data_IF_232219795696
#
_entry.id   IF_232219795696
#
_cell.length_a   1.000
_cell.length_b   1.000
_cell.length_c   1.000
_cell.angle_alpha   90.00
_cell.angle_beta   90.00
_cell.angle_gamma   90.00
#
_symmetry.space_group_name_H-M   'P 1'
#
loop_
_entity.id
_entity.type
_entity.pdbx_description
1 polymer ?
#
# COMPACT_ATOMS: atom_id res chain seq x y z
N UNK A 1 -5.12 -10.67 29.03
CA UNK A 1 -3.79 -10.58 28.35
C UNK A 1 -3.37 -11.24 27.40
N UNK A 2 -3.37 -12.62 27.61
CA UNK A 2 -2.50 -13.60 26.76
C UNK A 2 -3.66 -13.83 25.39
N UNK A 3 -4.58 -13.87 25.40
CA UNK A 3 -5.11 -13.24 24.04
C UNK A 3 -5.31 -12.14 23.30
N UNK A 4 -5.10 -11.43 24.12
CA UNK A 4 -4.98 -9.67 23.89
C UNK A 4 -3.43 -9.73 22.75
N UNK A 5 -3.17 -10.13 23.20
CA UNK A 5 -1.08 -10.45 22.72
C UNK A 5 -0.82 -11.35 21.80
N UNK A 6 -1.86 -12.74 21.96
CA UNK A 6 -2.13 -13.05 20.10
C UNK A 6 -2.80 -12.62 19.04
N UNK A 7 -3.66 -11.30 19.73
CA UNK A 7 -4.53 -10.96 18.84
C UNK A 7 -3.48 -9.97 18.07
N UNK A 8 -2.56 -8.92 19.01
CA UNK A 8 -1.65 -8.27 18.47
C UNK A 8 -0.46 -8.62 17.50
N UNK A 9 0.17 -9.80 17.69
CA UNK A 9 0.84 -10.26 16.69
C UNK A 9 0.50 -11.06 15.74
N UNK A 10 -1.32 -11.33 15.66
CA UNK A 10 -1.93 -12.00 14.56
C UNK A 10 -2.40 -10.49 13.63
N UNK A 11 -2.30 -9.68 14.41
CA UNK A 11 -2.45 -8.10 13.39
C UNK A 11 -1.25 -8.17 12.45
N UNK A 12 -0.26 -8.22 12.70
CA UNK A 12 1.01 -7.19 12.47
C UNK A 12 1.41 -8.38 11.22
N UNK A 13 1.05 -10.34 11.55
CA UNK A 13 0.98 -10.68 10.53
C UNK A 13 0.62 -10.51 9.70
N UNK A 14 -1.16 -10.12 9.83
CA UNK A 14 -1.84 -9.97 8.70
C UNK A 14 -1.18 -8.51 8.16
N UNK A 15 -0.59 -7.65 8.64
CA UNK A 15 -0.43 -6.51 7.92
C UNK A 15 0.80 -6.98 6.92
N UNK A 16 2.08 -7.45 7.44
CA UNK A 16 3.22 -7.93 6.68
C UNK A 16 2.68 -9.02 5.69
N UNK A 17 1.26 -10.29 5.66
CA UNK A 17 0.86 -10.64 4.55
C UNK A 17 0.59 -10.01 3.39
N UNK A 18 -0.58 -8.72 3.77
CA UNK A 18 -0.80 -7.28 2.92
C UNK A 18 -0.38 -7.13 2.13
N UNK A 19 0.95 -6.03 2.86
CA UNK A 19 1.72 -5.51 2.65
C UNK A 19 3.04 -6.40 1.43
N UNK A 20 2.72 -7.89 1.61
CA UNK A 20 3.87 -8.77 0.71
C UNK A 20 2.65 -8.54 -0.37
N UNK A 21 1.29 -9.04 -0.51
CA UNK A 21 0.47 -9.01 -1.47
C UNK A 21 0.54 -7.79 -2.49
N UNK A 22 0.29 -6.72 -1.63
CA UNK A 22 0.57 -5.09 -2.27
C UNK A 22 1.65 -5.10 -2.90
N UNK A 23 2.89 -5.52 -2.60
CA UNK A 23 4.10 -5.50 -3.66
C UNK A 23 4.05 -6.32 -4.98
N UNK A 24 3.60 -8.01 -4.53
CA UNK A 24 3.63 -8.37 -5.86
C UNK A 24 2.27 -7.97 -6.79
N UNK A 25 1.24 -7.13 -6.15
CA UNK A 25 -0.04 -6.84 -7.11
C UNK A 25 0.91 -5.53 -8.08
N UNK A 26 1.69 -5.21 -7.28
CA UNK A 26 2.33 -3.26 -7.90
C UNK A 26 3.39 -4.10 -9.01
N UNK A 27 4.16 -4.97 -8.05
CA UNK A 27 5.41 -5.79 -9.52
C UNK A 27 4.78 -6.06 -10.86
N UNK A 28 3.35 -6.63 -10.69
CA UNK A 28 2.68 -7.41 -11.44
C UNK A 28 1.57 -6.27 -12.33
N UNK A 29 1.49 -4.70 -11.66
CA UNK A 29 0.85 -4.03 -12.84
C UNK A 29 -0.17 -4.00 -12.20
N UNK A 30 -1.17 -4.89 -10.70
CA UNK A 30 -2.25 -5.05 -10.79
C UNK A 30 -2.76 -4.10 -10.19
N UNK A 31 -3.46 -2.82 -10.96
CA UNK A 31 -3.76 -1.98 -9.75
C UNK A 31 -5.35 -1.59 -9.44
N UNK A 32 -6.10 -2.65 -9.70
CA UNK A 32 -7.30 -2.72 -8.98
C UNK A 32 -6.91 -3.63 -7.68
N UNK A 33 -6.22 -4.83 -8.19
CA UNK A 33 -6.15 -5.89 -6.54
C UNK A 33 -5.00 -5.26 -5.85
N UNK A 34 -4.24 -4.11 -6.48
CA UNK A 34 -3.51 -3.36 -5.21
C UNK A 34 -4.23 -2.40 -4.52
N UNK A 35 -5.97 -1.74 -5.26
CA UNK A 35 -6.31 -1.02 -4.44
C UNK A 35 -7.58 -1.45 -3.68
N UNK A 36 -7.71 -2.38 -3.84
CA UNK A 36 -8.48 -3.55 -3.07
C UNK A 36 -7.67 -3.89 -1.27
N UNK A 37 -6.34 -4.83 -2.21
CA UNK A 37 -5.33 -4.95 -0.92
C UNK A 37 -4.89 -3.68 -0.11
N UNK A 38 -5.01 -2.68 -0.31
CA UNK A 38 -4.62 -1.39 0.49
C UNK A 38 -5.73 -1.12 0.97
N UNK A 39 -7.08 -1.32 1.02
CA UNK A 39 -8.43 -1.04 1.70
C UNK A 39 -8.68 -1.73 2.87
N UNK A 40 -7.95 -3.14 2.69
CA UNK A 40 -7.96 -4.54 3.90
C UNK A 40 -7.23 -4.33 4.59
N UNK A 41 -5.77 -3.23 4.16
CA UNK A 41 -4.60 -2.93 4.97
C UNK A 41 -4.98 -1.97 5.72
N UNK A 42 -5.89 -1.13 5.76
CA UNK A 42 -5.66 0.18 5.97
C UNK A 42 -6.98 0.02 6.98
N UNK A 43 -7.62 -0.81 6.33
CA UNK A 43 -8.57 -1.67 8.07
C UNK A 43 -7.91 -2.77 9.12
N UNK A 44 -7.08 -3.02 8.84
CA UNK A 44 -6.03 -3.70 9.91
C UNK A 44 -5.27 -3.09 10.62
N UNK A 45 -5.17 -2.01 9.95
CA UNK A 45 -3.98 -0.84 10.94
C UNK A 45 -5.15 0.00 11.61
N UNK A 46 -6.76 0.00 11.37
CA UNK A 46 -7.68 0.39 12.06
C UNK A 46 -7.43 -0.26 13.37
N UNK A 47 -7.95 -1.82 12.86
CA UNK A 47 -8.26 -2.51 13.66
C UNK A 47 -6.79 -2.73 15.15
N UNK A 48 -5.41 -2.77 14.48
CA UNK A 48 -4.70 -3.11 15.20
C UNK A 48 -4.23 -1.70 16.15
N UNK A 49 -4.93 -0.68 15.88
CA UNK A 49 -4.82 0.71 16.66
C UNK A 49 -5.88 1.02 17.69
N UNK A 50 -6.52 -0.13 17.29
CA UNK A 50 -7.57 -0.33 18.36
C UNK A 50 -7.02 -0.91 20.08
N UNK A 51 -5.88 -2.06 19.73
CA UNK A 51 -6.05 -2.72 20.62
C UNK A 51 -4.66 -2.11 21.81
N UNK A 52 -5.45 -1.76 23.10
CA UNK A 52 -4.80 -0.61 23.80
C UNK A 52 -3.39 -1.25 24.75
N UNK A 53 -3.11 -2.45 24.75
CA UNK A 53 -2.12 -3.44 25.55
C UNK A 53 -0.75 -3.86 25.12
N UNK A 54 0.10 -2.68 24.46
CA UNK A 54 1.07 -3.13 23.70
C UNK A 54 1.91 -3.27 25.23
N UNK A 55 1.78 -2.56 26.29
CA UNK A 55 2.81 -2.79 27.34
C UNK A 55 3.11 -4.02 27.78
N UNK A 56 1.77 -5.02 27.54
CA UNK A 56 2.16 -6.53 28.24
C UNK A 56 3.17 -7.41 27.54
N UNK A 57 3.67 -7.27 26.42
CA UNK A 57 4.02 -7.92 25.17
C UNK A 57 5.48 -8.27 26.29
N UNK A 58 6.38 -9.59 25.97
CA UNK A 58 7.51 -9.91 26.22
C UNK A 58 8.26 -9.27 26.00
N UNK A 59 9.54 -9.55 26.15
CA UNK A 59 10.78 -8.88 25.36
C UNK A 59 10.99 -9.91 23.96
N UNK A 60 10.90 -10.67 23.41
CA UNK A 60 11.15 -11.53 22.96
C UNK A 60 9.51 -11.15 21.80
N UNK A 61 8.68 -11.01 22.37
CA UNK A 61 7.70 -10.86 21.27
C UNK A 61 7.67 -9.37 20.90
N UNK A 62 8.18 -8.72 21.78
CA UNK A 62 8.46 -7.16 21.14
C UNK A 62 9.38 -7.04 20.08
N UNK A 63 10.52 -7.69 19.86
CA UNK A 63 11.13 -7.92 18.84
C UNK A 63 10.84 -8.64 18.03
N UNK A 64 10.24 -9.75 18.07
CA UNK A 64 9.33 -10.03 16.62
C UNK A 64 8.28 -9.08 16.07
N UNK A 65 7.72 -8.51 16.63
CA UNK A 65 7.10 -7.49 15.86
C UNK A 65 7.98 -6.24 15.29
N UNK A 66 9.55 -5.75 16.00
CA UNK A 66 9.79 -4.94 15.49
C UNK A 66 10.35 -5.68 14.18
N UNK A 67 10.72 -6.63 13.96
CA UNK A 67 11.20 -7.54 12.68
C UNK A 67 10.44 -7.26 11.82
N UNK A 68 9.22 -7.73 12.02
CA UNK A 68 7.41 -7.53 10.77
C UNK A 68 7.78 -5.95 10.71
N UNK A 69 7.40 -5.12 11.46
CA UNK A 69 7.66 -3.81 11.09
C UNK A 69 8.53 -3.19 10.43
N UNK A 70 9.88 -3.41 10.41
CA UNK A 70 10.24 -3.47 9.60
C UNK A 70 10.41 -3.82 8.29
N UNK A 71 10.44 -5.13 8.24
CA UNK A 71 10.03 -6.06 7.08
C UNK A 71 8.39 -5.11 6.37
N UNK A 72 7.15 -4.93 6.80
CA UNK A 72 6.51 -3.99 6.34
C UNK A 72 6.95 -2.67 5.92
N UNK A 73 7.84 -1.56 6.71
CA UNK A 73 8.10 -0.66 6.40
C UNK A 73 8.89 -0.59 4.78
N UNK A 74 9.95 -1.75 4.98
CA UNK A 74 10.84 -2.06 3.31
C UNK A 74 9.40 -2.60 2.28
N UNK A 75 8.54 -3.16 2.41
CA UNK A 75 7.53 -3.69 1.44
C UNK A 75 6.84 -2.04 0.83
N UNK A 76 6.35 -1.64 2.17
CA UNK A 76 5.98 -0.03 1.96
C UNK A 76 6.64 0.83 0.72
N UNK A 77 7.93 0.90 1.38
CA UNK A 77 8.78 1.67 0.41
C UNK A 77 8.97 0.58 -1.02
N UNK A 78 9.08 -0.68 -1.03
CA UNK A 78 9.25 -0.86 -2.14
C UNK A 78 7.49 -0.67 -3.59
N UNK A 79 6.61 -0.49 -2.60
CA UNK A 79 5.73 -0.54 -3.56
C UNK A 79 5.53 0.67 -3.58
N UNK A 80 5.67 1.79 -3.08
CA UNK A 80 5.97 3.56 -3.49
C UNK A 80 6.99 3.49 -4.80
N UNK A 81 8.23 3.31 -4.59
CA UNK A 81 9.09 3.06 -5.60
C UNK A 81 8.48 2.12 -6.90
N UNK A 82 7.85 1.13 -6.92
CA UNK A 82 7.18 1.10 -8.54
C UNK A 82 6.29 1.48 -9.02
N UNK A 83 5.29 2.29 -8.06
CA UNK A 83 4.15 2.85 -8.46
C UNK A 83 3.98 4.04 -9.06
N UNK A 84 5.33 5.21 -8.09
CA UNK A 84 5.17 6.50 -7.91
C UNK A 84 5.23 6.88 -9.65
N UNK A 85 7.01 6.11 -10.19
CA UNK A 85 7.59 6.75 -11.51
C UNK A 85 5.76 6.16 -12.42
N UNK A 86 5.54 4.79 -12.21
CA UNK A 86 4.06 4.70 -13.17
C UNK A 86 2.93 5.92 -13.06
N UNK A 87 2.72 6.66 -11.90
CA UNK A 87 1.48 7.34 -12.06
C UNK A 87 2.51 8.37 -12.94
N UNK A 88 3.50 8.86 -12.16
CA UNK A 88 4.11 9.98 -13.03
C UNK A 88 3.94 10.16 -14.68
N UNK A 89 4.79 8.63 -15.14
CA UNK A 89 4.44 9.02 -16.94
C UNK A 89 2.79 8.60 -17.55
N UNK A 90 2.64 8.41 -16.72
CA UNK A 90 0.18 8.44 -17.03
C UNK A 90 0.14 9.81 -16.82
N UNK A 91 0.86 10.45 -16.05
CA UNK A 91 0.04 11.99 -16.06
C UNK A 91 0.71 12.76 -17.38
N UNK A 92 1.71 12.44 -17.20
CA UNK A 92 2.89 13.05 -18.89
C UNK A 92 1.99 12.57 -19.75
N UNK A 93 1.48 11.22 -20.20
CA UNK A 93 0.63 10.64 -21.59
C UNK A 93 -0.57 11.22 -21.68
N UNK A 94 -1.50 11.78 -20.61
CA UNK A 94 -2.47 12.26 -20.03
C UNK A 94 -2.64 13.75 -20.42
N UNK A 95 -1.59 14.34 -19.80
CA UNK A 95 -1.55 15.81 -20.48
C UNK A 95 -1.03 16.03 -21.88
N UNK A 96 -0.14 15.32 -22.70
CA UNK A 96 -0.08 15.22 -23.86
C UNK A 96 -0.80 15.19 -24.70
N UNK A 97 -1.84 14.10 -23.98
CA UNK A 97 -3.07 14.08 -24.92
C UNK A 97 -4.54 14.90 -24.88
N UNK A 98 -4.71 15.43 -23.77
CA UNK A 98 -4.98 16.71 -23.83
C UNK A 98 -4.84 17.93 -24.98
N UNK A 99 -3.49 18.39 -24.44
CA UNK A 99 -2.77 19.39 -25.08
C UNK A 99 -2.76 18.64 -26.98
N UNK A 100 -3.05 17.75 -27.15
CA UNK A 100 -3.08 17.70 -28.85
C UNK A 100 -4.60 17.57 -29.21
N UNK A 101 -5.19 17.17 -27.83
CA UNK A 101 -6.70 17.27 -28.86
C UNK A 101 -7.02 18.95 -28.60
N UNK A 102 -6.50 19.84 -27.54
CA UNK A 102 -6.75 20.99 -27.94
C UNK A 102 -6.51 21.68 -28.94
N UNK A 103 -5.01 21.74 -29.74
CA UNK A 103 -4.70 21.72 -31.01
C UNK A 103 -5.68 21.33 -32.28
N UNK A 104 -6.40 19.89 -32.02
CA UNK A 104 -6.79 19.27 -32.90
C UNK A 104 -8.30 20.31 -32.88
N UNK A 105 -8.91 20.95 -31.84
CA UNK A 105 -10.26 21.64 -32.06
C UNK A 105 -9.82 22.89 -32.13
N UNK A 106 -8.54 23.79 -32.11
CA UNK A 106 -8.18 24.88 -32.78
C UNK A 106 -8.21 25.08 -34.17
N UNK A 107 -7.04 23.89 -34.52
CA UNK A 107 -6.82 23.83 -36.08
C UNK A 107 -8.04 22.61 -36.81
N UNK A 108 -8.40 22.09 -36.18
CA UNK A 108 -9.52 21.12 -36.94
C UNK A 108 -10.55 21.89 -37.53
N UNK A 109 -10.20 22.41 -38.69
CA UNK A 109 -11.50 23.18 -39.48
C UNK A 109 -13.00 22.42 -39.59
N UNK A 110 -13.87 22.71 -39.19
CA UNK A 110 -15.21 22.04 -39.52
C UNK A 110 -15.31 21.87 -41.62
N UNK A 111 -15.71 20.78 -41.93
CA UNK A 111 -15.58 21.09 -43.53
C UNK A 111 -17.55 21.56 -43.48
#
# INVERSE_FOLDING_TARGET
MLQQKKQIIACYEELMRLSGLMCEAARAGRWDTLCALQTAYVAQVNTLKSIDDVASLSAEERRYRYRMLETILSQDAAIRNLVTPRMEELGYLLNNSRRRQELHHAYGSPA
#
